data_IF_698850525043
#
_entry.id   IF_698850525043
#
_cell.length_a   1.000
_cell.length_b   1.000
_cell.length_c   1.000
_cell.angle_alpha   90.00
_cell.angle_beta   90.00
_cell.angle_gamma   90.00
#
_symmetry.space_group_name_H-M   'P 1'
#
loop_
_entity.id
_entity.type
_entity.pdbx_description
1 polymer ?
#
# COMPACT_ATOMS: atom_id res chain seq x y z
N UNK A 1 -29.37 5.18 23.12
CA UNK A 1 -29.18 5.61 21.84
C UNK A 1 -29.98 6.78 21.69
N UNK A 2 -29.53 8.07 21.54
CA UNK A 2 -30.99 8.95 21.84
C UNK A 2 -31.11 9.93 20.50
N UNK A 3 -32.28 9.42 20.50
CA UNK A 3 -32.53 10.12 18.80
C UNK A 3 -33.15 11.63 18.66
N UNK A 4 -32.19 12.39 18.81
CA UNK A 4 -32.28 13.68 18.67
C UNK A 4 -31.79 14.10 17.19
N UNK A 5 -33.51 14.49 16.57
CA UNK A 5 -33.41 15.42 15.79
C UNK A 5 -32.14 15.45 14.05
N UNK A 6 -32.61 14.37 13.26
CA UNK A 6 -32.23 14.13 12.15
C UNK A 6 -32.54 15.50 11.57
N UNK A 7 -33.42 16.28 12.15
CA UNK A 7 -34.78 17.22 11.29
C UNK A 7 -34.00 18.40 11.70
N UNK A 8 -33.00 19.01 12.92
CA UNK A 8 -32.02 19.98 12.89
C UNK A 8 -30.35 19.84 12.36
N UNK A 9 -29.94 19.58 11.02
CA UNK A 9 -28.79 19.65 10.33
C UNK A 9 -28.76 20.93 10.21
N UNK A 10 -27.84 21.37 10.98
CA UNK A 10 -27.73 23.21 11.02
C UNK A 10 -26.60 22.90 9.51
N UNK A 11 -26.84 23.83 7.91
CA UNK A 11 -26.36 24.18 6.68
C UNK A 11 -24.60 24.38 7.22
N UNK A 12 -23.85 24.38 8.81
CA UNK A 12 -22.96 24.88 8.90
C UNK A 12 -22.64 23.59 9.13
N UNK A 13 -22.86 22.21 9.80
CA UNK A 13 -22.25 21.12 9.90
C UNK A 13 -22.38 20.11 8.50
N UNK A 14 -23.42 20.93 8.01
CA UNK A 14 -23.62 20.02 5.93
C UNK A 14 -21.86 20.55 5.41
N UNK A 15 -21.46 21.74 5.68
CA UNK A 15 -20.73 22.28 4.90
C UNK A 15 -19.50 21.73 5.80
N UNK A 16 -19.03 21.34 6.86
CA UNK A 16 -18.18 21.06 7.41
C UNK A 16 -17.99 19.78 6.83
N UNK A 17 -18.65 19.04 6.89
CA UNK A 17 -18.68 17.93 6.39
C UNK A 17 -18.47 17.48 4.96
N UNK A 18 -18.66 18.19 3.89
CA UNK A 18 -18.01 18.08 2.71
C UNK A 18 -16.53 18.81 2.76
N UNK A 19 -15.88 20.14 3.64
CA UNK A 19 -15.04 20.41 3.61
C UNK A 19 -14.12 19.24 3.93
N UNK A 20 -14.64 18.35 5.07
CA UNK A 20 -13.84 17.02 5.72
C UNK A 20 -13.77 16.21 4.64
N UNK A 21 -14.59 15.69 3.55
CA UNK A 21 -14.82 14.45 2.74
C UNK A 21 -13.71 14.64 1.44
N UNK A 22 -13.28 15.75 1.45
CA UNK A 22 -12.65 16.47 0.47
C UNK A 22 -11.53 15.61 0.42
N UNK A 23 -10.15 15.76 1.84
CA UNK A 23 -9.12 15.01 1.93
C UNK A 23 -9.08 14.25 2.22
N UNK A 24 -10.03 13.41 2.50
CA UNK A 24 -10.62 11.65 3.50
C UNK A 24 -10.61 10.86 1.41
N UNK A 25 -11.40 12.17 0.64
CA UNK A 25 -11.01 10.87 -0.70
C UNK A 25 -10.02 11.12 -1.30
N UNK A 26 -9.17 12.15 -1.32
CA UNK A 26 -7.43 12.06 -1.95
C UNK A 26 -6.95 11.33 -0.96
N UNK A 27 -6.75 10.86 0.37
CA UNK A 27 -6.60 9.63 0.69
C UNK A 27 -6.66 8.49 0.28
N UNK A 28 -8.05 7.98 0.14
CA UNK A 28 -8.32 6.74 -0.37
C UNK A 28 -7.96 6.59 -2.22
N UNK A 29 -8.08 7.57 -2.51
CA UNK A 29 -7.67 7.68 -4.23
C UNK A 29 -6.18 7.07 -4.11
N UNK A 30 -5.46 8.00 -3.77
CA UNK A 30 -3.91 7.67 -3.43
C UNK A 30 -3.87 6.22 -2.98
N UNK A 31 -4.05 6.27 -1.87
CA UNK A 31 -3.85 4.60 -1.20
C UNK A 31 -4.48 4.02 -2.17
N UNK A 32 -5.35 3.69 -3.23
CA UNK A 32 -5.90 2.51 -3.78
C UNK A 32 -5.19 2.83 -5.06
N UNK A 33 -4.85 4.08 -5.95
CA UNK A 33 -3.83 3.94 -7.17
C UNK A 33 -2.29 3.09 -6.46
N UNK A 34 -1.77 3.60 -5.71
CA UNK A 34 -0.41 3.15 -5.26
C UNK A 34 -0.31 1.78 -4.85
N UNK A 35 -1.40 1.47 -3.99
CA UNK A 35 -1.72 -0.85 -3.82
C UNK A 35 -2.17 -0.87 -4.94
N UNK A 36 -3.01 -0.26 -6.31
CA UNK A 36 -2.85 -1.36 -7.04
C UNK A 36 -1.35 -0.99 -8.21
N UNK A 37 -1.02 -0.35 -8.07
CA UNK A 37 0.47 0.19 -8.44
C UNK A 37 1.53 -0.69 -8.25
N UNK A 38 1.13 -1.08 -6.94
CA UNK A 38 2.36 -2.30 -6.58
C UNK A 38 2.32 -3.83 -6.41
N UNK A 39 0.19 -3.95 -6.67
CA UNK A 39 -0.04 -5.04 -7.07
C UNK A 39 0.23 -5.29 -8.59
N UNK A 40 -0.02 -4.80 -9.24
CA UNK A 40 -0.03 -4.75 -10.57
C UNK A 40 1.57 -4.74 -10.98
N UNK A 41 2.87 -4.79 -10.41
CA UNK A 41 4.26 -4.31 -10.22
C UNK A 41 4.38 -6.06 -9.56
N UNK A 42 3.65 -6.35 -8.62
CA UNK A 42 4.42 -7.78 -8.05
C UNK A 42 3.50 -8.90 -9.63
N UNK A 43 2.57 -8.47 -9.72
CA UNK A 43 2.02 -9.50 -10.59
C UNK A 43 2.34 -9.47 -12.11
N UNK A 44 2.96 -8.53 -12.74
CA UNK A 44 3.46 -8.48 -14.24
C UNK A 44 4.36 -9.56 -14.63
N UNK A 45 4.97 -10.24 -13.47
CA UNK A 45 6.66 -11.23 -13.33
C UNK A 45 5.05 -12.42 -13.76
N UNK A 46 3.89 -12.87 -13.36
CA UNK A 46 2.88 -13.84 -13.89
C UNK A 46 1.75 -13.54 -14.23
N UNK A 47 1.35 -12.61 -14.28
CA UNK A 47 -0.04 -12.28 -15.20
C UNK A 47 0.15 -11.25 -15.99
N UNK A 48 -0.33 -11.64 -17.27
CA UNK A 48 -0.49 -11.04 -18.52
C UNK A 48 -2.09 -10.03 -18.57
N UNK A 49 -2.82 -9.70 -17.51
CA UNK A 49 -3.87 -9.22 -17.78
C UNK A 49 -3.50 -7.52 -17.61
N UNK A 50 -4.17 -6.64 -18.34
CA UNK A 50 -4.15 -5.28 -18.75
C UNK A 50 -4.31 -4.55 -17.39
N UNK A 51 -3.58 -3.83 -16.46
CA UNK A 51 -4.58 -3.11 -15.62
C UNK A 51 -5.72 -2.31 -15.73
N UNK A 52 -7.08 -2.56 -14.71
CA UNK A 52 -8.10 -1.43 -14.83
C UNK A 52 -8.17 -0.55 -13.50
N UNK A 53 -7.52 0.22 -13.03
CA UNK A 53 -7.36 0.66 -11.88
C UNK A 53 -8.83 1.74 -11.93
N UNK A 54 -8.89 2.29 -12.38
CA UNK A 54 -10.45 3.30 -12.72
C UNK A 54 -12.02 1.84 -12.35
N UNK A 55 -11.45 0.75 -12.88
CA UNK A 55 -12.99 0.05 -12.17
C UNK A 55 -12.86 -0.42 -10.76
N UNK A 56 -11.65 -0.61 -10.53
CA UNK A 56 -10.74 -1.51 -9.38
C UNK A 56 -11.90 0.35 -8.13
N UNK A 57 -11.34 1.52 -8.63
CA UNK A 57 -12.25 2.46 -8.38
C UNK A 57 -13.60 2.86 -7.35
N UNK A 58 -14.26 2.40 -8.71
CA UNK A 58 -15.55 2.77 -8.93
C UNK A 58 -16.08 1.28 -7.50
N UNK A 59 -15.88 0.36 -8.10
CA UNK A 59 -16.05 -0.68 -6.83
C UNK A 59 -15.91 -0.23 -5.29
N UNK A 60 -14.84 0.12 -5.30
CA UNK A 60 -14.49 0.00 -3.65
C UNK A 60 -15.12 1.33 -3.64
N UNK A 61 -15.80 2.52 -4.22
CA UNK A 61 -16.14 3.69 -3.95
C UNK A 61 -18.03 3.11 -3.88
N UNK A 62 -18.61 2.49 -4.22
CA UNK A 62 -19.69 1.69 -4.01
C UNK A 62 -19.85 0.89 -2.68
N UNK A 63 -18.98 0.33 -2.95
CA UNK A 63 -19.31 -0.54 -1.61
C UNK A 63 -18.97 0.23 0.08
N UNK A 64 -18.29 1.23 0.19
CA UNK A 64 -17.79 2.00 0.97
C UNK A 64 -19.57 2.57 0.92
N UNK A 65 -20.49 3.41 -0.26
CA UNK A 65 -21.41 3.64 0.05
C UNK A 65 -22.69 3.09 0.85
N UNK A 66 -22.73 1.75 0.36
CA UNK A 66 -22.87 0.67 1.33
C UNK A 66 -23.00 0.78 2.58
N UNK A 67 -21.58 0.33 2.71
CA UNK A 67 -21.30 0.40 4.31
C UNK A 67 -21.33 1.55 5.04
N UNK A 68 -21.38 2.85 4.46
CA UNK A 68 -21.64 4.23 5.13
C UNK A 68 -23.52 4.18 5.33
N UNK A 69 -23.98 3.83 4.43
CA UNK A 69 -25.73 3.33 4.62
C UNK A 69 -25.95 2.30 5.78
N UNK A 70 -25.02 1.38 5.67
CA UNK A 70 -24.85 0.76 6.75
C UNK A 70 -24.20 1.19 8.47
N UNK A 71 -23.34 2.09 8.56
CA UNK A 71 -22.87 2.48 9.52
C UNK A 71 -21.64 1.62 10.07
N UNK A 72 -21.49 0.77 8.90
CA UNK A 72 -19.81 -0.34 9.21
C UNK A 72 -18.58 0.70 8.64
N UNK A 73 -17.89 0.23 9.44
CA UNK A 73 -16.34 1.02 8.79
C UNK A 73 -16.17 0.71 7.38
N UNK A 74 -15.42 2.02 6.77
CA UNK A 74 -15.06 2.01 5.34
C UNK A 74 -13.59 1.30 5.09
N UNK A 75 -13.30 0.12 3.87
CA UNK A 75 -12.47 -0.65 3.63
C UNK A 75 -11.92 0.03 2.53
N UNK A 76 -10.77 -0.40 2.42
CA UNK A 76 -9.92 0.27 1.50
C UNK A 76 -8.68 -1.10 1.24
N UNK A 77 -7.86 -1.02 0.17
CA UNK A 77 -6.84 -1.73 -0.04
C UNK A 77 -5.38 -1.77 0.79
N UNK A 78 -5.27 -2.55 1.42
CA UNK A 78 -4.33 -2.65 2.02
C UNK A 78 -2.44 -2.83 1.55
N UNK A 79 -1.91 -1.93 1.32
CA UNK A 79 -0.39 -2.12 0.27
C UNK A 79 0.28 -3.03 1.11
N UNK A 80 0.69 -3.48 2.22
CA UNK A 80 1.27 -4.52 2.61
C UNK A 80 0.88 -5.94 2.41
N UNK A 81 -0.54 -6.15 3.19
CA UNK A 81 -1.40 -7.28 3.07
C UNK A 81 -1.43 -7.69 1.31
N UNK A 82 -2.04 -6.83 0.52
CA UNK A 82 -2.29 -7.30 -0.85
C UNK A 82 -1.13 -7.54 -1.89
N UNK A 83 0.08 -6.94 -1.11
CA UNK A 83 1.23 -7.57 -1.73
C UNK A 83 1.95 -8.59 -0.96
N UNK A 84 1.60 -9.16 -0.07
CA UNK A 84 1.85 -9.94 0.32
C UNK A 84 1.41 -11.47 -0.10
N UNK A 85 0.39 -11.22 -0.19
CA UNK A 85 -0.77 -12.24 -0.76
C UNK A 85 -0.46 -12.99 -2.54
N UNK A 86 -0.54 -11.21 -3.49
CA UNK A 86 -0.13 -11.89 -4.60
C UNK A 86 1.10 -12.47 -4.71
N UNK A 87 2.47 -11.85 -3.97
CA UNK A 87 3.99 -12.64 -4.02
C UNK A 87 4.23 -14.00 -3.38
N UNK A 88 2.92 -14.59 -2.61
CA UNK A 88 3.08 -15.95 -2.17
C UNK A 88 2.20 -16.73 -3.25
N UNK A 89 1.27 -16.00 -4.38
CA UNK A 89 0.73 -17.02 -5.46
C UNK A 89 1.92 -16.98 -6.48
N UNK A 90 2.65 -15.56 -7.09
CA UNK A 90 3.27 -15.91 -8.18
C UNK A 90 4.54 -16.49 -7.52
N UNK A 91 5.21 -16.84 -6.16
CA UNK A 91 6.29 -17.62 -5.50
C UNK A 91 5.79 -18.77 -5.97
N UNK A 92 4.61 -19.80 -5.54
CA UNK A 92 4.21 -21.05 -5.53
C UNK A 92 4.01 -21.40 -6.92
N UNK A 93 3.64 -20.51 -8.34
CA UNK A 93 3.83 -20.47 -9.66
C UNK A 93 5.03 -20.51 -10.20
N UNK A 94 5.82 -19.84 -9.62
CA UNK A 94 7.49 -20.01 -10.34
C UNK A 94 8.04 -21.72 -9.90
N UNK A 95 7.40 -21.99 -8.77
CA UNK A 95 8.14 -23.69 -8.29
C UNK A 95 6.88 -24.59 -9.18
N UNK A 96 6.07 -24.47 -9.67
CA UNK A 96 5.28 -25.48 -10.06
C UNK A 96 5.44 -25.17 -11.86
N UNK A 97 5.62 -24.17 -12.02
CA UNK A 97 6.25 -24.10 -13.46
C UNK A 97 7.79 -24.89 -14.18
N UNK A 98 8.21 -25.19 -12.96
CA UNK A 98 9.74 -26.32 -12.72
C UNK A 98 9.28 -27.43 -12.74
N UNK A 99 8.11 -27.54 -12.28
CA UNK A 99 7.97 -28.85 -12.31
C UNK A 99 6.61 -29.74 -13.17
N UNK A 100 6.24 -28.67 -14.61
CA UNK A 100 5.67 -28.64 -15.58
C UNK A 100 4.16 -28.41 -15.15
N UNK A 101 3.81 -28.57 -14.12
CA UNK A 101 2.71 -28.50 -13.49
C UNK A 101 1.65 -27.31 -14.04
N UNK A 102 1.17 -26.94 -15.31
CA UNK A 102 0.56 -25.62 -15.27
C UNK A 102 -1.05 -26.08 -14.87
N UNK A 103 -1.34 -25.32 -13.39
CA UNK A 103 -2.54 -24.79 -12.83
C UNK A 103 -2.91 -23.63 -13.42
N UNK A 104 -4.29 -23.09 -13.78
CA UNK A 104 -4.75 -22.05 -14.03
C UNK A 104 -4.30 -20.96 -12.92
N UNK A 105 -3.51 -20.02 -12.64
CA UNK A 105 -3.12 -19.54 -11.91
C UNK A 105 -4.19 -18.38 -11.39
N UNK A 106 -5.09 -17.83 -12.58
CA UNK A 106 -6.18 -16.66 -11.90
C UNK A 106 -7.23 -17.32 -11.45
N UNK A 107 -7.82 -18.64 -11.26
CA UNK A 107 -9.02 -19.49 -10.76
C UNK A 107 -8.43 -19.84 -8.76
N UNK A 108 -7.50 -20.27 -9.03
CA UNK A 108 -6.84 -19.88 -7.45
C UNK A 108 -6.93 -18.67 -6.57
N UNK A 109 -6.33 -17.47 -7.31
CA UNK A 109 -6.42 -16.75 -6.41
C UNK A 109 -8.22 -15.78 -6.37
N UNK A 110 -8.56 -16.00 -6.89
CA UNK A 110 -10.09 -15.78 -7.03
C UNK A 110 -11.15 -16.70 -5.42
N UNK A 111 -10.58 -18.14 -5.87
CA UNK A 111 -11.21 -19.00 -5.03
C UNK A 111 -10.65 -18.81 -3.42
N UNK A 112 -9.38 -18.50 -3.60
CA UNK A 112 -8.52 -18.48 -2.12
C UNK A 112 -9.43 -17.42 -1.67
N UNK A 113 -9.61 -15.80 -2.45
CA UNK A 113 -10.03 -14.42 -2.00
C UNK A 113 -11.24 -15.25 -1.19
N UNK A 114 -12.48 -15.83 -2.08
CA UNK A 114 -13.53 -16.33 -1.44
C UNK A 114 -13.68 -16.78 -0.34
N UNK A 115 -12.56 -17.94 0.22
CA UNK A 115 -12.71 -18.72 1.16
C UNK A 115 -11.72 -17.80 2.49
N UNK A 116 -10.73 -16.93 1.86
CA UNK A 116 -10.56 -16.07 3.43
C UNK A 116 -11.58 -14.96 3.87
N UNK A 117 -12.54 -14.15 3.27
CA UNK A 117 -13.31 -13.53 3.15
C UNK A 117 -15.09 -14.52 3.92
N UNK A 118 -15.02 -15.58 3.31
CA UNK A 118 -15.60 -16.68 4.24
C UNK A 118 -15.51 -17.05 5.70
N UNK A 119 -14.06 -17.35 5.54
CA UNK A 119 -12.94 -17.28 7.23
C UNK A 119 -13.22 -16.36 7.82
N UNK A 120 -13.05 -15.20 7.43
CA UNK A 120 -13.31 -13.86 8.33
C UNK A 120 -14.82 -13.70 8.87
N UNK A 121 -15.94 -14.05 8.23
CA UNK A 121 -17.48 -14.03 8.12
C UNK A 121 -17.31 -15.07 9.14
N UNK A 122 -17.37 -16.49 9.27
CA UNK A 122 -16.83 -17.25 10.63
C UNK A 122 -16.09 -17.00 11.39
N UNK A 123 -15.06 -16.75 11.52
CA UNK A 123 -14.00 -16.35 12.62
C UNK A 123 -14.91 -15.33 13.99
N UNK A 124 -15.79 -14.10 13.06
CA UNK A 124 -16.64 -13.70 14.22
C UNK A 124 -17.68 -14.27 15.05
N UNK A 125 -18.27 -15.27 15.20
CA UNK A 125 -19.10 -16.13 15.35
C UNK A 125 -17.45 -17.06 16.39
N UNK A 126 -16.50 -17.70 16.38
CA UNK A 126 -16.01 -18.04 16.70
C UNK A 126 -14.74 -17.62 17.63
N UNK A 127 -14.41 -15.98 17.99
CA UNK A 127 -13.84 -15.14 18.60
C UNK A 127 -14.35 -15.50 20.27
N UNK A 128 -15.11 -16.40 20.80
CA UNK A 128 -15.59 -16.12 21.81
C UNK A 128 -14.67 -17.73 22.56
N UNK A 129 -14.64 -18.58 21.21
CA UNK A 129 -14.09 -19.64 21.23
C UNK A 129 -12.80 -20.56 21.27
N UNK A 130 -12.14 -19.48 20.02
CA UNK A 130 -10.91 -20.17 19.68
C UNK A 130 -9.80 -19.50 19.93
N UNK A 131 -10.49 -17.79 19.50
CA UNK A 131 -9.37 -16.81 19.65
C UNK A 131 -8.78 -16.35 21.42
N UNK A 132 -9.30 -16.56 22.14
CA UNK A 132 -9.37 -16.37 23.06
C UNK A 132 -7.47 -17.19 23.98
N UNK A 133 -7.28 -18.22 23.02
CA UNK A 133 -6.24 -19.32 22.81
C UNK A 133 -5.01 -18.49 22.43
N UNK A 134 -5.08 -17.84 21.61
CA UNK A 134 -4.13 -17.43 20.78
C UNK A 134 -3.56 -16.29 21.29
N UNK A 135 -2.31 -15.85 21.82
CA UNK A 135 -1.75 -15.06 22.46
C UNK A 135 -1.05 -13.64 21.15
N UNK A 136 -1.69 -12.34 21.59
CA UNK A 136 -1.47 -11.05 21.26
C UNK A 136 -0.35 -10.81 20.40
N UNK A 137 0.50 -11.52 21.39
CA UNK A 137 2.22 -11.66 21.17
C UNK A 137 2.54 -12.40 19.86
N UNK A 138 1.96 -13.40 19.27
CA UNK A 138 2.37 -14.09 18.05
C UNK A 138 1.66 -13.50 17.22
N UNK A 139 0.39 -12.33 17.12
CA UNK A 139 0.03 -11.95 16.10
C UNK A 139 0.92 -10.53 16.18
N UNK A 140 1.52 -10.24 16.95
CA UNK A 140 2.50 -9.50 16.50
C UNK A 140 3.86 -9.31 16.17
N UNK A 141 4.71 -10.91 16.12
CA UNK A 141 5.44 -11.13 15.44
C UNK A 141 5.00 -11.41 14.33
N UNK A 142 4.14 -12.00 13.62
CA UNK A 142 3.28 -12.30 12.68
C UNK A 142 3.41 -10.58 11.49
N UNK A 143 3.04 -9.56 12.29
CA UNK A 143 3.03 -8.51 11.72
C UNK A 143 4.47 -7.94 11.39
N UNK A 144 5.53 -7.72 12.42
CA UNK A 144 7.17 -7.68 12.30
C UNK A 144 6.96 -8.79 11.34
N UNK A 145 7.17 -9.96 10.84
CA UNK A 145 7.29 -11.00 9.74
C UNK A 145 6.85 -10.09 8.39
N UNK A 146 5.36 -9.92 8.77
CA UNK A 146 5.23 -8.97 7.53
C UNK A 146 5.54 -7.61 6.61
N UNK A 147 6.02 -6.80 8.13
CA UNK A 147 6.58 -5.75 7.53
C UNK A 147 8.02 -6.00 7.17
N UNK A 148 9.07 -6.76 7.64
CA UNK A 148 10.49 -7.67 7.14
C UNK A 148 9.79 -7.74 5.80
N UNK A 149 9.10 -9.16 5.82
CA UNK A 149 8.84 -9.32 3.92
C UNK A 149 8.20 -8.11 3.27
N UNK A 150 7.96 -7.31 3.49
CA UNK A 150 7.00 -6.05 2.58
C UNK A 150 8.29 -5.28 2.02
N UNK A 151 9.29 -5.13 2.95
CA UNK A 151 10.51 -4.33 2.92
C UNK A 151 11.36 -5.20 1.56
N UNK A 152 11.11 -6.58 1.17
CA UNK A 152 11.74 -7.22 0.68
C UNK A 152 11.34 -6.65 -1.08
N UNK A 153 12.36 -6.81 -1.95
CA UNK A 153 12.01 -6.11 -3.20
C UNK A 153 11.23 -4.66 -3.30
N UNK A 154 11.68 -4.06 -2.59
CA UNK A 154 12.01 -2.76 -2.78
C UNK A 154 13.18 -1.96 -2.89
N UNK A 155 13.03 -1.43 -4.48
CA UNK A 155 13.98 -0.57 -4.74
C UNK A 155 14.64 0.34 -3.81
N UNK A 156 13.81 0.79 -2.93
CA UNK A 156 14.51 2.12 -2.39
C UNK A 156 14.99 1.71 -0.66
N UNK A 157 14.88 0.24 -0.33
CA UNK A 157 15.30 -0.08 0.36
C UNK A 157 16.67 -1.09 0.17
N UNK A 158 16.58 -1.44 -1.04
CA UNK A 158 17.80 -1.89 -1.91
C UNK A 158 18.64 -1.22 -1.86
N UNK A 159 18.54 0.08 -2.33
CA UNK A 159 19.27 1.32 -2.68
C UNK A 159 19.98 1.84 -1.11
N UNK A 160 18.97 1.80 -0.48
CA UNK A 160 19.50 2.18 1.23
C UNK A 160 20.53 1.07 1.68
N UNK A 161 20.21 -0.14 1.83
CA UNK A 161 21.42 -1.27 1.94
C UNK A 161 22.34 -0.76 1.04
N UNK A 162 22.33 -0.41 -0.27
CA UNK A 162 23.93 -0.03 -0.98
C UNK A 162 24.36 1.35 -0.12
N UNK A 163 24.13 2.28 0.45
CA UNK A 163 24.96 2.81 1.27
C UNK A 163 25.18 2.03 2.10
N UNK A 164 25.38 1.45 3.02
CA UNK A 164 25.95 0.56 3.65
C UNK A 164 27.10 -0.46 3.19
N UNK A 165 26.55 -1.09 2.33
CA UNK A 165 27.51 -1.62 1.67
C UNK A 165 29.02 -1.68 1.11
N UNK A 166 30.03 -2.58 1.23
CA UNK A 166 31.35 -1.91 0.51
C UNK A 166 31.25 -1.94 -1.23
N UNK A 167 31.86 -1.33 -1.84
CA UNK A 167 31.63 -1.55 -3.44
C UNK A 167 32.00 -2.62 -3.45
N UNK A 168 33.11 -3.35 -3.51
CA UNK A 168 33.85 -4.83 -3.89
C UNK A 168 32.41 -5.55 -3.92
N UNK A 169 30.97 -5.40 -2.91
CA UNK A 169 30.52 -6.75 -2.83
C UNK A 169 28.82 -6.09 -3.38
N UNK A 170 29.38 -4.83 -4.17
CA UNK A 170 28.38 -4.57 -4.95
C UNK A 170 27.36 -5.66 -6.05
N UNK A 171 25.89 -6.19 -5.96
CA UNK A 171 25.31 -7.04 -6.68
C UNK A 171 25.61 -6.88 -8.04
N UNK A 172 25.77 -7.35 -8.86
CA UNK A 172 25.57 -7.16 -10.31
C UNK A 172 24.46 -6.71 -11.24
N UNK A 173 23.68 -5.57 -10.58
CA UNK A 173 22.36 -4.80 -11.10
C UNK A 173 22.20 -4.38 -12.55
N UNK A 174 21.34 -4.40 -13.20
CA UNK A 174 21.27 -3.45 -14.67
C UNK A 174 21.33 -1.87 -14.11
N UNK A 175 21.09 -1.30 -13.15
CA UNK A 175 21.22 -0.02 -12.82
C UNK A 175 22.75 0.45 -12.41
N UNK A 176 23.17 -0.43 -11.93
CA UNK A 176 24.24 -0.13 -11.21
C UNK A 176 25.29 0.09 -11.99
N UNK A 177 25.34 -1.01 -13.56
CA UNK A 177 26.21 -0.66 -14.68
C UNK A 177 26.14 0.65 -15.37
N UNK A 178 25.01 1.38 -15.40
CA UNK A 178 24.72 2.24 -16.12
C UNK A 178 25.02 4.03 -15.03
N UNK A 179 24.53 3.55 -14.32
CA UNK A 179 24.78 5.39 -13.50
C UNK A 179 26.08 5.29 -12.49
N UNK A 180 26.69 6.24 -12.09
CA UNK A 180 27.42 6.57 -11.55
C UNK A 180 27.00 6.69 -9.90
N UNK A 181 27.57 5.79 -9.38
CA UNK A 181 27.56 5.71 -7.73
C UNK A 181 26.96 6.95 -6.77
N UNK A 182 27.88 8.19 -7.28
CA UNK A 182 27.59 9.44 -6.46
C UNK A 182 25.73 9.68 -6.49
N UNK A 183 25.76 9.80 -7.65
CA UNK A 183 24.04 10.28 -8.29
C UNK A 183 23.44 9.54 -7.51
N UNK A 184 23.30 8.10 -7.42
CA UNK A 184 22.71 6.83 -6.56
C UNK A 184 22.22 7.25 -5.22
N UNK A 185 23.48 7.85 -4.70
CA UNK A 185 23.48 8.05 -3.12
C UNK A 185 22.91 9.35 -2.82
N UNK A 186 23.29 10.76 -3.84
CA UNK A 186 22.22 11.93 -3.73
C UNK A 186 20.86 11.52 -4.02
N UNK A 187 20.59 10.69 -4.78
CA UNK A 187 19.50 9.91 -5.11
C UNK A 187 18.59 9.37 -4.26
N UNK A 188 19.02 8.32 -3.43
CA UNK A 188 18.52 8.14 -2.44
C UNK A 188 18.55 8.88 -0.99
N UNK A 189 19.48 9.81 -0.85
CA UNK A 189 19.80 10.27 0.17
C UNK A 189 18.12 11.88 0.43
N UNK A 190 18.01 12.27 -1.50
CA UNK A 190 17.06 13.05 -1.14
C UNK A 190 15.20 11.97 -0.84
N UNK A 191 15.86 10.90 -1.33
CA UNK A 191 14.31 10.11 -0.78
C UNK A 191 13.83 9.76 0.39
N UNK A 192 15.09 9.57 1.06
CA UNK A 192 14.84 9.22 2.51
C UNK A 192 14.63 10.71 3.01
N UNK A 193 14.86 11.62 3.26
CA UNK A 193 14.72 12.78 3.61
C UNK A 193 13.25 12.99 3.31
N UNK A 194 12.68 12.58 2.08
CA UNK A 194 11.13 12.52 1.86
C UNK A 194 10.52 11.88 2.92
N UNK A 195 11.11 10.44 2.97
CA UNK A 195 10.77 9.43 3.82
C UNK A 195 10.12 10.31 5.57
N UNK A 196 11.58 10.77 5.84
CA UNK A 196 11.22 11.14 7.11
C UNK A 196 10.52 12.38 7.20
N UNK A 197 10.30 13.53 6.39
CA UNK A 197 9.63 14.72 6.26
C UNK A 197 8.25 14.12 6.46
N UNK A 198 7.78 12.73 5.72
CA UNK A 198 6.67 12.07 5.73
C UNK A 198 6.01 11.21 7.26
N UNK A 199 7.34 10.76 7.57
CA UNK A 199 7.53 10.02 8.80
C UNK A 199 6.92 11.44 9.70
N UNK A 200 7.58 12.06 10.04
CA UNK A 200 7.44 13.48 11.18
C UNK A 200 5.99 14.14 10.97
N UNK A 201 5.59 14.09 10.05
CA UNK A 201 4.02 14.71 9.83
C UNK A 201 3.03 14.11 9.78
N UNK A 202 3.01 12.73 9.67
CA UNK A 202 2.11 11.51 9.95
C UNK A 202 2.10 11.09 11.47
N UNK A 203 3.34 10.84 12.22
CA UNK A 203 3.40 10.45 13.10
C UNK A 203 3.49 11.45 14.54
N UNK A 204 4.42 12.03 14.59
CA UNK A 204 5.17 13.57 15.57
C UNK A 204 4.24 14.26 15.77
N UNK A 205 3.52 15.20 14.42
CA UNK A 205 3.01 16.34 14.33
C UNK A 205 1.19 15.98 15.27
N UNK A 206 0.62 17.54 15.39
CA UNK A 206 -0.94 17.49 15.94
C UNK A 206 -1.93 17.30 15.06
N UNK A 207 -3.13 16.34 15.59
CA UNK A 207 -3.92 16.03 15.11
C UNK A 207 -4.35 16.89 13.85
N UNK A 208 -3.92 18.42 13.52
CA UNK A 208 -4.52 18.77 12.31
C UNK A 208 -4.04 19.06 11.44
N UNK A 209 -2.24 18.71 11.50
CA UNK A 209 -1.52 18.44 10.33
C UNK A 209 -1.54 17.17 10.04
N UNK A 210 -2.06 15.88 10.68
CA UNK A 210 -1.68 14.38 10.68
C UNK A 210 -3.32 14.23 9.41
N UNK A 211 -4.20 15.24 9.04
CA UNK A 211 -5.05 15.58 8.27
C UNK A 211 -4.77 16.06 7.11
N UNK A 212 -3.56 16.95 6.62
CA UNK A 212 -2.73 17.52 5.91
C UNK A 212 -2.16 16.35 5.13
N UNK A 213 -1.88 14.93 5.37
CA UNK A 213 -1.12 14.53 5.43
C UNK A 213 -1.47 13.60 3.28
N UNK A 214 -2.70 14.00 2.74
CA UNK A 214 -2.71 13.73 1.33
C UNK A 214 -1.83 15.03 0.74
N UNK A 215 -2.10 16.11 1.38
CA UNK A 215 -1.17 17.11 0.63
C UNK A 215 0.10 17.32 0.77
N UNK A 216 1.08 15.97 1.54
CA UNK A 216 2.62 15.86 1.55
C UNK A 216 2.94 14.74 0.62
N UNK A 217 1.57 14.09 0.59
CA UNK A 217 1.50 13.11 -0.78
C UNK A 217 1.85 13.45 -1.91
N UNK A 218 1.01 14.00 -1.78
CA UNK A 218 0.99 15.33 -3.24
C UNK A 218 1.55 16.15 -3.70
N UNK A 219 2.53 16.61 -2.74
CA UNK A 219 3.52 17.23 -2.71
C UNK A 219 5.10 16.66 -3.08
N UNK A 220 5.16 15.21 -2.77
CA UNK A 220 6.49 14.45 -3.61
C UNK A 220 6.33 14.74 -4.95
N UNK A 221 4.83 14.55 -5.41
CA UNK A 221 4.63 14.53 -7.46
C UNK A 221 5.68 15.85 -8.03
N UNK A 222 5.33 17.38 -7.84
CA UNK A 222 6.00 17.95 -8.34
C UNK A 222 7.86 18.23 -7.78
N UNK A 223 7.83 17.54 -6.39
CA UNK A 223 9.12 17.41 -5.79
C UNK A 223 10.20 16.07 -7.47
N UNK A 224 9.41 15.32 -7.93
CA UNK A 224 9.57 13.99 -8.34
C UNK A 224 10.17 14.82 -10.14
N UNK A 225 9.06 15.17 -10.44
CA UNK A 225 8.77 16.07 -11.69
C UNK A 225 9.79 17.11 -11.82
N UNK A 226 9.75 18.61 -10.95
CA UNK A 226 10.36 19.82 -11.04
C UNK A 226 11.63 19.79 -11.13
N UNK A 227 11.91 19.47 -9.57
CA UNK A 227 13.23 19.41 -8.71
C UNK A 227 14.30 18.53 -9.28
N UNK A 228 13.92 17.71 -9.05
CA UNK A 228 14.67 16.18 -9.70
C UNK A 228 15.30 16.20 -10.58
N UNK A 229 14.93 16.36 -12.12
CA UNK A 229 15.68 16.79 -13.14
C UNK A 229 16.65 17.93 -13.13
N UNK A 230 16.03 19.14 -12.29
CA UNK A 230 17.50 20.05 -12.11
C UNK A 230 18.35 19.82 -11.80
N UNK A 231 18.20 18.48 -10.71
CA UNK A 231 19.35 17.91 -9.59
C UNK A 231 20.36 17.12 -10.95
N UNK A 232 19.77 15.89 -10.99
CA UNK A 232 20.06 14.79 -12.30
C UNK A 232 19.68 14.80 -13.60
N UNK A 233 20.85 14.68 -14.41
CA UNK A 233 20.77 14.56 -15.90
C UNK A 233 19.51 13.87 -16.11
N UNK A 234 18.87 14.15 -16.80
CA UNK A 234 17.09 12.91 -17.63
C UNK A 234 17.65 11.66 -17.51
N UNK A 235 19.38 11.52 -18.60
CA UNK A 235 19.47 10.02 -18.78
C UNK A 235 20.01 9.40 -17.76
N UNK A 236 19.58 9.55 -16.07
CA UNK A 236 20.06 9.00 -14.97
C UNK A 236 18.78 8.49 -14.22
N UNK A 237 17.48 8.97 -15.05
CA UNK A 237 16.43 9.29 -14.06
C UNK A 237 15.68 7.58 -14.32
#
# INVERSE_FOLDING_TARGET
FRSHSITNVSTQTLAMSFALAIPISFVFFFDQNITNSAINRAAHKSFRKKPTPNYDLLVVSLINCILSICGLPWIHGSLVHSRLYMKAFCDNETKLEINNEKMGSFQQIRLSSFFAHLLIGVSVWSVPFIFDYVPVSVLDGIFVYSAVVGLKDNQLFERIMLLVTEQAAYPPSHYLKRVPQRIVHIFTLIQVIQIILMFISGFCLPLYIRISFPLFLLLQIPIRLKILPKIIQKSYL
#
